data_IF_789146784358
#
_entry.id   IF_789146784358
#
_cell.length_a   1.000
_cell.length_b   1.000
_cell.length_c   1.000
_cell.angle_alpha   90.00
_cell.angle_beta   90.00
_cell.angle_gamma   90.00
#
_symmetry.space_group_name_H-M   'P 1'
#
loop_
_entity.id
_entity.type
_entity.pdbx_description
1 polymer ?
#
# COMPACT_ATOMS: atom_id res chain seq x y z
N UNK A 1 16.86 -11.47 0.26
CA UNK A 1 15.56 -12.25 0.04
C UNK A 1 15.78 -14.11 0.39
N UNK A 2 17.35 -14.46 0.00
CA UNK A 2 17.79 -16.22 0.29
C UNK A 2 17.01 -16.06 1.35
N UNK A 3 17.63 -15.53 2.36
CA UNK A 3 17.55 -15.71 4.08
C UNK A 3 16.24 -16.09 4.13
N UNK A 4 15.49 -14.59 3.78
CA UNK A 4 13.92 -14.92 3.71
C UNK A 4 13.58 -15.76 3.82
N UNK A 5 12.95 -16.12 2.30
CA UNK A 5 12.68 -17.05 1.79
C UNK A 5 13.24 -18.33 2.21
N UNK A 6 14.37 -18.67 2.61
CA UNK A 6 14.63 -20.19 3.46
C UNK A 6 14.48 -20.24 5.30
N UNK A 7 14.41 -18.71 5.65
CA UNK A 7 14.18 -19.24 7.25
C UNK A 7 13.00 -18.44 7.72
N UNK A 8 12.11 -18.02 6.83
CA UNK A 8 11.08 -16.79 7.57
C UNK A 8 9.83 -17.45 7.05
N UNK A 9 10.19 -17.31 5.42
CA UNK A 9 8.69 -17.72 4.75
C UNK A 9 8.06 -18.78 4.80
N UNK A 10 8.98 -19.93 5.11
CA UNK A 10 7.86 -20.95 5.57
C UNK A 10 7.25 -21.15 7.16
N UNK A 11 7.76 -19.68 8.02
CA UNK A 11 6.93 -19.97 9.05
C UNK A 11 5.19 -18.83 8.81
N UNK A 12 5.72 -17.72 8.27
CA UNK A 12 4.94 -16.99 7.59
C UNK A 12 3.64 -17.62 6.37
N UNK A 13 4.19 -18.90 6.10
CA UNK A 13 3.14 -19.68 5.18
C UNK A 13 2.90 -20.64 6.19
N UNK A 14 2.98 -21.23 6.96
CA UNK A 14 2.17 -21.76 8.19
C UNK A 14 1.36 -20.95 9.12
N UNK A 15 1.70 -19.77 9.35
CA UNK A 15 0.98 -18.84 10.12
C UNK A 15 -0.34 -18.05 9.11
N UNK A 16 -0.28 -17.97 7.88
CA UNK A 16 -0.86 -17.18 7.37
C UNK A 16 -2.33 -18.24 6.73
N UNK A 17 -1.55 -19.40 6.31
CA UNK A 17 -2.42 -20.56 5.85
C UNK A 17 -3.87 -20.94 7.17
N UNK A 18 -2.94 -21.12 8.02
CA UNK A 18 -3.85 -21.55 9.62
C UNK A 18 -5.15 -20.35 9.84
N UNK A 19 -4.41 -19.41 10.23
CA UNK A 19 -5.21 -18.19 9.98
C UNK A 19 -5.77 -17.90 8.62
N UNK A 20 -5.86 -17.75 7.39
CA UNK A 20 -6.37 -17.98 6.39
C UNK A 20 -7.88 -18.99 6.40
N UNK A 21 -7.08 -20.08 6.66
CA UNK A 21 -8.16 -21.24 6.08
C UNK A 21 -9.54 -21.12 7.70
N UNK A 22 -9.07 -20.70 8.36
CA UNK A 22 -10.10 -20.29 10.02
C UNK A 22 -11.31 -19.27 9.80
N UNK A 23 -10.28 -18.26 8.98
CA UNK A 23 -11.32 -17.22 8.84
C UNK A 23 -11.80 -17.26 7.86
N UNK A 24 -11.82 -17.82 6.80
CA UNK A 24 -12.77 -18.06 5.68
C UNK A 24 -14.13 -18.84 5.66
N UNK A 25 -13.47 -19.65 7.03
CA UNK A 25 -15.16 -21.01 7.31
C UNK A 25 -15.83 -19.90 8.23
N UNK A 26 -15.49 -19.35 8.76
CA UNK A 26 -16.47 -17.84 9.31
C UNK A 26 -16.96 -17.18 8.82
N UNK A 27 -16.09 -16.43 7.80
CA UNK A 27 -16.32 -15.02 6.94
C UNK A 27 -15.62 -15.31 5.51
N UNK A 28 -16.63 -16.17 4.25
CA UNK A 28 -15.91 -16.78 3.26
C UNK A 28 -15.00 -15.49 2.30
N UNK A 29 -15.64 -13.81 2.57
CA UNK A 29 -15.56 -12.78 1.58
C UNK A 29 -14.09 -12.33 2.60
N UNK A 30 -13.79 -12.91 3.46
CA UNK A 30 -12.50 -12.18 4.05
C UNK A 30 -11.07 -12.53 4.13
N UNK A 31 -10.66 -11.27 4.33
CA UNK A 31 -9.01 -10.56 3.42
C UNK A 31 -8.41 -11.09 4.84
N UNK A 32 -7.05 -11.29 3.99
CA UNK A 32 -5.62 -11.29 5.03
C UNK A 32 -4.99 -10.33 4.99
N UNK A 33 -4.36 -9.17 5.85
CA UNK A 33 -3.21 -8.08 5.25
C UNK A 33 -2.53 -8.34 5.83
N UNK A 34 -1.00 -8.11 5.65
CA UNK A 34 0.32 -8.59 6.01
C UNK A 34 0.93 -7.04 6.37
N UNK A 35 1.17 -6.64 7.56
CA UNK A 35 1.62 -5.37 8.05
C UNK A 35 3.09 -5.54 8.08
N UNK A 36 4.00 -4.63 7.39
CA UNK A 36 5.28 -4.33 7.89
C UNK A 36 6.17 -3.37 7.02
N UNK A 37 6.74 -2.33 7.89
CA UNK A 37 6.98 -0.66 8.01
C UNK A 37 8.34 -1.34 7.09
N UNK A 38 8.92 -0.42 6.54
CA UNK A 38 10.53 -0.14 5.94
C UNK A 38 10.19 -0.15 4.33
N UNK A 39 11.60 -0.15 4.04
CA UNK A 39 11.57 -0.12 2.68
C UNK A 39 11.91 -1.63 2.10
N UNK A 40 10.24 -2.49 1.79
CA UNK A 40 9.75 -3.46 1.39
C UNK A 40 9.75 -3.52 0.03
N UNK A 41 10.47 -4.47 -0.11
CA UNK A 41 10.76 -4.46 -1.81
C UNK A 41 9.37 -5.49 -2.44
N UNK A 42 9.32 -4.62 -3.85
CA UNK A 42 8.12 -6.31 -4.48
C UNK A 42 8.77 -7.29 -4.33
N UNK A 43 9.81 -7.85 -4.52
CA UNK A 43 9.58 -9.37 -4.46
C UNK A 43 9.81 -9.45 -2.90
N UNK A 44 9.61 -8.84 -2.02
CA UNK A 44 8.86 -9.65 -0.66
C UNK A 44 7.53 -10.19 -0.81
N UNK A 45 7.21 -9.08 -1.42
CA UNK A 45 5.19 -9.20 -1.19
C UNK A 45 5.09 -10.03 -2.64
N UNK A 46 5.75 -10.42 -3.56
CA UNK A 46 5.80 -11.33 -4.25
C UNK A 46 6.22 -12.76 -4.08
N UNK A 47 6.78 -13.16 -2.69
CA UNK A 47 7.56 -14.08 -1.64
C UNK A 47 6.14 -14.34 -0.90
N UNK A 48 4.95 -13.22 -0.56
CA UNK A 48 4.13 -13.74 0.09
C UNK A 48 2.99 -13.96 -0.42
N UNK A 49 2.85 -13.37 -1.87
CA UNK A 49 1.68 -13.84 -2.64
C UNK A 49 1.87 -15.38 -3.52
N UNK A 50 3.55 -15.95 -3.23
CA UNK A 50 3.36 -17.49 -3.67
C UNK A 50 3.04 -17.97 -2.57
N UNK A 51 2.48 -17.99 -1.42
CA UNK A 51 2.14 -18.89 -0.26
C UNK A 51 0.50 -18.47 -0.42
N UNK A 52 0.21 -19.99 -0.78
CA UNK A 52 -1.54 -20.58 -1.23
C UNK A 52 -1.72 -21.57 -0.25
N UNK A 53 -3.09 -21.83 -0.17
CA UNK A 53 -3.99 -22.05 -0.10
C UNK A 53 -3.71 -23.61 -0.70
N UNK A 54 -4.18 -24.54 -0.28
CA UNK A 54 -5.01 -25.83 -1.58
C UNK A 54 -5.55 -25.32 -2.40
N UNK A 55 -6.50 -24.41 -2.13
CA UNK A 55 -7.24 -24.36 -3.74
C UNK A 55 -6.14 -23.33 -4.75
N UNK A 56 -5.48 -22.83 -4.37
CA UNK A 56 -4.51 -22.30 -5.20
C UNK A 56 -5.30 -20.36 -4.55
N UNK A 57 -5.67 -20.34 -3.72
CA UNK A 57 -6.26 -18.73 -3.01
C UNK A 57 -4.29 -18.13 -2.96
N UNK A 58 -4.02 -17.11 -2.42
CA UNK A 58 -3.08 -16.09 -1.67
C UNK A 58 -3.34 -16.51 -0.03
N UNK A 59 -2.51 -16.99 0.38
CA UNK A 59 -2.76 -16.89 1.73
C UNK A 59 -2.60 -15.24 2.44
N UNK A 60 -2.27 -14.48 1.75
CA UNK A 60 -2.40 -12.68 1.78
C UNK A 60 -2.53 -11.73 0.80
N UNK A 61 -3.99 -11.28 1.10
CA UNK A 61 -4.62 -10.41 0.39
C UNK A 61 -4.01 -8.94 -0.15
N UNK A 62 -3.70 -8.45 1.08
CA UNK A 62 -2.69 -7.41 1.01
C UNK A 62 -1.92 -6.88 1.76
N UNK A 63 -0.86 -5.61 1.48
CA UNK A 63 0.11 -5.45 2.06
C UNK A 63 -0.31 -3.68 2.82
N UNK A 64 0.27 -3.67 4.37
CA UNK A 64 0.20 -2.52 5.16
C UNK A 64 1.55 -2.23 5.62
N UNK A 65 2.14 -1.00 5.62
CA UNK A 65 1.57 0.56 4.77
C UNK A 65 2.98 0.48 3.53
N UNK A 66 2.28 0.98 2.56
CA UNK A 66 3.27 1.51 1.68
C UNK A 66 3.44 2.58 1.94
N UNK A 67 4.65 2.62 2.04
CA UNK A 67 5.28 3.95 2.64
C UNK A 67 6.18 4.75 1.83
N UNK A 68 5.47 5.87 1.11
CA UNK A 68 6.53 6.79 0.20
C UNK A 68 8.01 6.76 -0.15
N UNK A 69 8.20 7.26 1.82
CA UNK A 69 9.46 8.09 1.86
C UNK A 69 10.61 6.69 2.19
N UNK A 70 10.42 5.89 2.25
CA UNK A 70 10.91 4.11 2.66
C UNK A 70 11.23 3.61 1.44
N UNK A 71 10.81 3.68 0.23
CA UNK A 71 10.62 3.44 -0.73
C UNK A 71 11.86 3.35 -1.89
N UNK A 72 13.08 2.84 -1.63
CA UNK A 72 14.17 3.16 -2.22
C UNK A 72 14.37 2.80 -3.70
N UNK A 73 13.51 1.96 -3.96
CA UNK A 73 13.63 0.91 -5.29
C UNK A 73 11.94 0.47 -5.74
N UNK A 74 11.33 0.93 -5.14
CA UNK A 74 9.59 0.44 -5.75
C UNK A 74 8.92 1.48 -4.90
N UNK A 75 8.14 2.57 -5.70
CA UNK A 75 7.53 3.90 -4.84
C UNK A 75 5.91 3.46 -4.72
N UNK A 76 4.86 3.83 -4.63
CA UNK A 76 3.48 3.63 -4.80
C UNK A 76 2.96 3.01 -5.58
N UNK A 77 3.31 3.28 -6.66
CA UNK A 77 2.45 4.19 -8.18
C UNK A 77 3.57 1.69 -8.78
N UNK A 78 5.07 1.64 -8.75
CA UNK A 78 5.48 0.57 -8.79
C UNK A 78 4.75 -0.65 -8.11
N UNK A 79 4.86 -0.74 -7.03
CA UNK A 79 3.76 -1.38 -6.57
C UNK A 79 2.15 -1.96 -6.81
N UNK A 80 1.58 -0.69 -7.49
CA UNK A 80 0.54 -0.80 -7.67
C UNK A 80 0.71 -1.66 -9.30
N UNK A 81 1.51 -1.17 -10.15
CA UNK A 81 1.48 -1.35 -11.36
C UNK A 81 1.72 -2.87 -10.89
N UNK A 82 2.82 -3.23 -10.62
CA UNK A 82 3.36 -4.41 -10.48
C UNK A 82 2.64 -6.28 -9.45
N UNK A 83 1.40 -5.54 -8.81
CA UNK A 83 1.16 -6.12 -7.75
C UNK A 83 -0.38 -5.85 -7.73
N UNK A 84 -0.80 -5.01 -7.94
CA UNK A 84 -1.95 -4.30 -7.98
C UNK A 84 -3.47 -5.13 -8.60
N UNK A 85 -3.20 -6.18 -8.86
CA UNK A 85 -4.05 -7.19 -9.93
C UNK A 85 -4.24 -8.06 -8.74
N UNK A 86 -3.03 -8.67 -8.01
CA UNK A 86 -3.25 -9.82 -6.97
C UNK A 86 -3.55 -9.64 -5.52
N UNK A 87 -3.06 -7.93 -4.82
CA UNK A 87 -3.10 -7.62 -3.50
C UNK A 87 -3.43 -6.39 -3.68
N UNK A 88 -4.48 -6.06 -2.71
CA UNK A 88 -4.68 -4.51 -2.33
C UNK A 88 -3.36 -3.62 -1.22
N UNK A 89 -3.44 -2.84 -1.17
CA UNK A 89 -2.90 -1.87 -0.76
C UNK A 89 -3.27 -0.68 0.78
N UNK A 90 -2.72 -0.49 1.34
CA UNK A 90 -3.15 0.31 2.19
C UNK A 90 -1.88 1.34 2.45
N UNK A 91 -2.28 2.28 3.14
CA UNK A 91 -1.09 3.43 3.56
C UNK A 91 -1.16 5.24 2.66
N UNK A 92 0.33 4.88 2.57
CA UNK A 92 0.29 5.56 1.34
C UNK A 92 1.04 7.53 1.43
N UNK A 93 0.34 8.16 2.86
CA UNK A 93 0.07 8.86 3.08
C UNK A 93 1.51 9.63 4.12
N UNK A 94 2.38 9.89 3.79
CA UNK A 94 3.56 10.55 4.68
C UNK A 94 3.35 10.91 5.88
N UNK A 95 4.08 10.40 7.08
CA UNK A 95 3.74 10.47 8.83
C UNK A 95 5.20 11.29 8.51
N UNK A 96 6.26 11.11 8.23
CA UNK A 96 7.50 11.84 8.49
C UNK A 96 7.80 13.21 8.28
N UNK A 97 7.30 13.66 7.02
CA UNK A 97 7.51 15.03 6.79
C UNK A 97 6.46 15.75 6.47
N UNK A 98 5.58 15.06 5.32
CA UNK A 98 4.32 15.60 4.68
C UNK A 98 3.22 16.31 6.08
N UNK A 99 2.92 14.95 6.69
CA UNK A 99 1.80 15.20 7.73
C UNK A 99 1.93 15.96 9.13
N UNK A 100 3.10 15.92 9.31
CA UNK A 100 3.50 16.56 10.46
C UNK A 100 4.06 17.70 10.33
N UNK A 101 5.23 18.45 9.31
CA UNK A 101 5.55 19.54 8.86
C UNK A 101 4.95 20.02 7.72
N UNK A 102 4.45 19.79 6.53
CA UNK A 102 3.72 19.94 5.95
C UNK A 102 2.38 20.99 6.20
N UNK A 103 2.17 22.03 5.25
CA UNK A 103 1.00 22.53 5.00
C UNK A 103 -0.31 21.37 4.63
N UNK A 104 -1.65 22.23 5.10
CA UNK A 104 -3.14 21.55 4.40
C UNK A 104 -2.62 21.30 2.64
N UNK A 105 -1.92 22.55 2.06
CA UNK A 105 -1.77 21.66 0.43
C UNK A 105 -1.21 21.08 0.34
N UNK A 106 -0.24 20.91 0.60
CA UNK A 106 1.17 19.76 0.67
C UNK A 106 0.14 18.29 0.92
N UNK A 107 -0.51 18.06 2.38
CA UNK A 107 -1.33 17.24 2.26
C UNK A 107 -2.17 16.91 1.20
N UNK A 108 -3.11 17.87 0.58
CA UNK A 108 -3.66 17.45 0.04
C UNK A 108 -3.21 16.94 -1.45
N UNK A 109 -1.78 17.82 -1.88
CA UNK A 109 -1.13 17.12 -3.18
C UNK A 109 -1.10 16.16 -2.95
N UNK A 110 -0.04 15.47 -2.16
CA UNK A 110 0.16 13.99 -1.62
C UNK A 110 -1.19 13.46 -2.12
N UNK A 111 -2.40 13.63 -1.13
CA UNK A 111 -3.28 12.55 -1.40
C UNK A 111 -3.98 12.23 -3.05
N UNK A 112 -4.15 13.55 -3.80
CA UNK A 112 -4.21 13.30 -5.06
C UNK A 112 -3.20 12.38 -5.70
N UNK A 113 -1.82 12.69 -5.13
CA UNK A 113 -0.63 12.02 -5.90
C UNK A 113 -1.12 10.37 -6.00
N UNK A 114 -1.51 9.96 -4.83
CA UNK A 114 -1.68 8.56 -4.06
C UNK A 114 -2.70 7.70 -4.83
N UNK A 115 -3.86 9.06 -4.70
CA UNK A 115 -5.33 8.21 -5.02
C UNK A 115 -4.98 8.48 -6.93
N UNK A 116 -4.19 8.84 -7.42
CA UNK A 116 -3.98 8.66 -9.37
C UNK A 116 -3.13 7.22 -9.10
N UNK A 117 -1.76 7.44 -8.45
CA UNK A 117 -0.87 6.74 -8.73
C UNK A 117 -1.53 5.29 -7.96
N UNK A 118 -2.58 4.80 -7.05
CA UNK A 118 -3.19 3.56 -6.97
C UNK A 118 -4.36 3.67 -6.65
N UNK A 119 -4.85 4.27 -6.96
CA UNK A 119 -6.77 4.41 -6.66
C UNK A 119 -7.06 4.05 -7.85
N UNK A 120 -6.33 3.66 -9.26
CA UNK A 120 -7.18 3.21 -10.51
C UNK A 120 -7.17 1.31 -10.58
N UNK A 121 -8.79 1.36 -10.81
CA UNK A 121 -9.17 -0.23 -10.76
C UNK A 121 -9.24 -0.77 -9.33
N UNK A 122 -9.26 0.00 -7.99
CA UNK A 122 -9.33 -0.11 -7.01
C UNK A 122 -8.38 -1.08 -6.28
N UNK A 123 -8.69 -1.76 -4.78
CA UNK A 123 -7.84 -2.31 -4.47
C UNK A 123 -6.69 -1.29 -3.50
N UNK A 124 -7.10 -0.07 -3.52
CA UNK A 124 -6.34 0.83 -2.51
C UNK A 124 -7.21 1.18 -1.41
N UNK A 125 -6.49 1.58 -0.05
CA UNK A 125 -7.10 2.06 0.98
C UNK A 125 -6.17 3.14 1.57
N UNK A 126 -6.82 3.76 1.11
CA UNK A 126 -5.79 5.29 1.69
C UNK A 126 -5.97 5.86 2.93
N UNK A 127 -4.57 5.73 3.33
CA UNK A 127 -4.37 5.98 5.05
C UNK A 127 -3.07 6.82 4.99
N UNK A 128 -2.97 7.58 6.67
CA UNK A 128 -1.34 7.55 6.84
C UNK A 128 -0.47 6.30 6.57
N UNK A 129 0.93 6.33 6.28
CA UNK A 129 1.54 5.37 6.27
C UNK A 129 2.05 4.53 7.48
N UNK A 130 1.71 4.97 8.66
CA UNK A 130 1.71 4.76 10.05
C UNK A 130 0.67 5.25 10.91
N UNK A 131 0.35 4.97 12.30
CA UNK A 131 -0.40 5.58 13.26
C UNK A 131 -0.02 6.88 12.84
N UNK A 132 -1.05 8.02 13.43
CA UNK A 132 -0.73 9.23 13.63
C UNK A 132 -0.11 9.67 14.93
N UNK A 133 0.86 9.91 14.86
CA UNK A 133 1.72 10.59 15.89
C UNK A 133 1.14 11.91 16.90
N UNK A 134 1.72 12.39 17.59
CA UNK A 134 0.99 13.82 18.52
C UNK A 134 1.96 15.34 18.19
N UNK A 135 2.55 14.58 16.96
CA UNK A 135 2.85 15.81 16.19
C UNK A 135 2.36 16.51 15.11
N UNK A 136 1.43 15.44 14.56
CA UNK A 136 0.21 15.64 13.18
C UNK A 136 -0.49 16.87 13.59
N UNK A 137 -0.32 17.90 13.28
CA UNK A 137 -1.62 18.62 13.25
C UNK A 137 -2.93 18.08 13.04
N UNK A 138 -4.02 18.43 13.71
CA UNK A 138 -4.91 18.12 13.25
C UNK A 138 -5.55 18.29 11.81
N UNK A 139 -5.91 19.60 11.65
CA UNK A 139 -5.59 20.34 10.23
C UNK A 139 -5.20 19.66 9.01
N UNK A 140 -4.15 19.00 9.88
CA UNK A 140 -3.32 17.42 8.28
C UNK A 140 -4.60 16.72 8.30
N UNK A 141 -4.65 16.17 9.29
CA UNK A 141 -5.28 14.97 9.64
C UNK A 141 -6.68 15.57 8.46
N UNK A 142 -7.39 16.38 8.88
CA UNK A 142 -8.77 17.09 8.31
C UNK A 142 -8.81 16.97 6.75
N UNK A 143 -7.22 17.89 6.57
CA UNK A 143 -7.17 17.78 5.03
C UNK A 143 -7.28 16.07 4.16
N UNK A 144 -6.64 15.50 4.74
CA UNK A 144 -6.08 14.57 4.43
C UNK A 144 -7.55 13.68 4.28
N UNK A 145 -8.24 13.67 5.21
CA UNK A 145 -9.67 12.91 4.88
C UNK A 145 -10.78 14.18 3.66
N UNK A 146 -10.66 15.09 4.12
CA UNK A 146 -11.75 15.89 3.10
C UNK A 146 -11.51 15.99 1.76
N UNK A 147 -9.70 15.76 1.22
CA UNK A 147 -9.44 15.56 -0.31
C UNK A 147 -9.33 14.16 -0.58
N UNK A 148 -9.11 13.26 0.20
CA UNK A 148 -9.82 11.77 -0.03
C UNK A 148 -10.96 11.57 -0.54
N UNK A 149 -12.25 12.13 -0.07
CA UNK A 149 -13.32 12.73 -0.44
C UNK A 149 -13.61 12.93 -1.70
N UNK A 150 -13.09 14.38 -2.31
CA UNK A 150 -13.44 15.02 -2.81
C UNK A 150 -12.70 14.40 -4.07
N UNK A 151 -11.50 14.05 -4.29
CA UNK A 151 -10.22 13.63 -5.88
C UNK A 151 -10.78 11.76 -5.20
N UNK A 152 -11.06 11.09 -4.56
CA UNK A 152 -10.93 10.15 -4.02
C UNK A 152 -12.65 9.06 -5.06
N UNK A 153 -13.57 10.31 -5.66
CA UNK A 153 -14.54 9.60 -6.46
C UNK A 153 -14.47 9.24 -7.80
N UNK A 154 -14.79 7.89 -7.63
CA UNK A 154 -14.57 6.83 -8.92
C UNK A 154 -16.20 8.03 -10.09
N UNK A 155 -15.23 7.75 -11.34
CA UNK A 155 -14.22 7.57 -12.40
C UNK A 155 -13.32 8.51 -11.60
N UNK A 156 -11.84 8.07 -11.73
CA UNK A 156 -10.79 8.91 -11.09
C UNK A 156 -10.02 9.62 -12.44
N UNK A 157 -9.81 10.16 -12.16
CA UNK A 157 -8.61 11.43 -13.38
C UNK A 157 -7.98 10.38 -14.04
N UNK A 158 -7.68 10.30 -15.33
CA UNK A 158 -6.91 9.95 -16.23
C UNK A 158 -5.73 10.48 -15.99
N UNK A 159 -5.40 11.89 -15.96
CA UNK A 159 -3.89 12.27 -15.97
C UNK A 159 -3.85 13.10 -14.71
N UNK A 160 -2.50 12.86 -14.31
CA UNK A 160 -1.52 13.38 -12.88
C UNK A 160 -2.22 14.23 -12.84
N UNK A 161 -2.36 14.75 -11.35
CA UNK A 161 -2.67 15.78 -10.65
C UNK A 161 -1.71 16.91 -11.17
N UNK A 162 -1.86 18.56 -10.73
CA UNK A 162 -0.99 19.34 -11.25
C UNK A 162 0.03 19.40 -9.95
N UNK A 163 1.61 18.94 -10.72
CA UNK A 163 3.06 18.99 -9.81
C UNK A 163 3.08 18.06 -9.51
N UNK A 164 2.04 16.41 -9.55
CA UNK A 164 2.54 15.25 -9.89
C UNK A 164 3.92 14.98 -9.62
N UNK A 165 4.71 14.19 -9.26
CA UNK A 165 5.77 13.22 -9.22
C UNK A 165 5.58 12.07 -10.41
N UNK A 166 5.41 12.59 -11.36
CA UNK A 166 5.31 11.19 -12.22
C UNK A 166 6.46 9.70 -12.45
N UNK A 167 7.53 10.36 -11.49
CA UNK A 167 8.71 9.35 -11.45
C UNK A 167 9.00 9.07 -12.70
N UNK A 168 10.69 8.77 -12.59
CA UNK A 168 11.25 7.90 -13.68
C UNK A 168 10.77 6.09 -13.00
N UNK A 169 9.72 5.99 -12.42
CA UNK A 169 9.54 4.35 -11.55
C UNK A 169 9.40 3.95 -13.18
N UNK A 170 8.83 3.74 -14.41
CA UNK A 170 8.84 3.11 -15.45
C UNK A 170 10.26 2.40 -16.16
N UNK A 171 10.95 3.53 -15.82
CA UNK A 171 12.48 2.95 -16.00
C UNK A 171 12.48 1.66 -15.49
N UNK A 172 12.17 1.63 -14.33
CA UNK A 172 12.49 0.39 -13.41
C UNK A 172 12.01 -1.04 -13.79
N UNK A 173 10.78 -0.77 -14.43
CA UNK A 173 10.09 -1.80 -14.79
C UNK A 173 10.40 -2.40 -15.78
N UNK A 174 11.20 -1.77 -16.43
CA UNK A 174 11.76 -2.37 -18.27
C UNK A 174 13.55 -2.61 -17.39
N UNK A 175 14.19 -2.97 -16.38
CA UNK A 175 15.10 -3.85 -16.40
C UNK A 175 15.13 -4.60 -15.42
#
# INVERSE_FOLDING_TARGET
>A
LKMFKRQLLPHYHRACMETKEYFLKKNPNGKIQFHSCGAIPTSFMEGLLSQQLNNGQSCVDGFDPVQPKAARHSGPRSKKLMLGDKMFFYGGIDVQETLPWGSEEDVRKEVRQRIWEMGKGGGYLLSSSHRLEHDVPIENTLAMIDEARIYGTYPLPEEPPEGADVGDDLLELQR
#
